data_IF_189281700375
#
_entry.id   IF_189281700375
#
_cell.length_a   1.000
_cell.length_b   1.000
_cell.length_c   1.000
_cell.angle_alpha   90.00
_cell.angle_beta   90.00
_cell.angle_gamma   90.00
#
_symmetry.space_group_name_H-M   'P 1'
#
loop_
_entity.id
_entity.type
_entity.pdbx_description
1 polymer ?
#
# COMPACT_ATOMS: atom_id res chain seq x y z
N UNK A 1 -0.46 -0.58 -22.19
CA UNK A 1 1.21 -2.04 -22.25
C UNK A 1 0.99 -2.59 -23.85
N UNK A 2 1.91 -2.06 -24.25
CA UNK A 2 2.15 -3.06 -26.00
C UNK A 2 2.45 -4.39 -25.06
N UNK A 3 1.91 -5.74 -25.62
CA UNK A 3 2.74 -6.72 -25.60
C UNK A 3 3.54 -7.03 -26.25
N UNK A 4 4.86 -7.45 -25.90
CA UNK A 4 5.80 -7.74 -26.39
C UNK A 4 5.83 -8.83 -27.97
N UNK A 5 5.80 -7.79 -28.51
CA UNK A 5 5.63 -8.67 -30.35
C UNK A 5 6.65 -9.85 -30.47
N UNK A 6 7.54 -10.17 -29.45
CA UNK A 6 8.77 -10.99 -29.90
C UNK A 6 8.14 -12.51 -29.50
N UNK A 7 8.81 -13.39 -29.35
CA UNK A 7 8.41 -14.73 -29.14
C UNK A 7 9.83 -15.30 -29.00
N UNK A 8 10.56 -14.84 -27.88
CA UNK A 8 12.11 -15.42 -27.66
C UNK A 8 12.09 -15.61 -25.75
N UNK A 9 12.78 -17.21 -26.08
CA UNK A 9 13.01 -17.81 -25.02
C UNK A 9 13.85 -17.41 -23.66
N UNK A 10 13.92 -17.89 -22.57
CA UNK A 10 14.98 -17.05 -21.88
C UNK A 10 16.53 -17.21 -21.73
N UNK A 11 16.66 -17.39 -22.63
CA UNK A 11 18.23 -17.48 -23.59
C UNK A 11 18.58 -16.90 -24.65
N UNK A 12 17.24 -16.03 -25.26
CA UNK A 12 17.43 -15.15 -26.06
C UNK A 12 17.13 -15.92 -27.21
N UNK A 13 16.80 -16.91 -27.62
CA UNK A 13 16.18 -17.97 -29.26
C UNK A 13 15.05 -17.50 -29.35
N UNK A 14 14.73 -17.47 -30.67
CA UNK A 14 13.23 -17.36 -31.13
C UNK A 14 12.73 -19.15 -30.89
N UNK A 15 11.35 -18.43 -30.30
CA UNK A 15 10.27 -20.11 -30.16
C UNK A 15 9.69 -20.45 -31.22
N UNK A 16 10.31 -21.71 -31.56
CA UNK A 16 9.33 -22.10 -32.90
C UNK A 16 8.99 -23.39 -31.57
N UNK A 17 7.75 -24.33 -32.46
CA UNK A 17 6.72 -25.27 -31.78
C UNK A 17 6.88 -26.29 -32.93
N UNK A 18 7.72 -26.12 -34.00
CA UNK A 18 7.93 -27.42 -34.63
C UNK A 18 8.37 -28.60 -33.95
N UNK A 19 9.09 -28.16 -33.11
CA UNK A 19 10.12 -29.38 -32.24
C UNK A 19 9.81 -29.35 -31.19
N UNK A 20 8.15 -28.26 -30.24
CA UNK A 20 8.10 -28.47 -29.10
C UNK A 20 7.38 -29.12 -28.21
N UNK A 21 7.60 -30.21 -27.58
CA UNK A 21 6.78 -31.61 -26.83
C UNK A 21 5.66 -31.16 -26.63
N UNK A 22 4.90 -29.57 -26.63
CA UNK A 22 3.71 -29.41 -26.45
C UNK A 22 2.73 -29.33 -27.39
N UNK A 23 2.87 -29.79 -28.57
CA UNK A 23 2.21 -30.29 -30.22
C UNK A 23 0.77 -30.10 -29.91
N UNK A 24 0.43 -31.10 -29.36
CA UNK A 24 -1.06 -31.64 -28.57
C UNK A 24 -1.58 -30.71 -27.92
N UNK A 25 -1.09 -29.38 -26.90
CA UNK A 25 -1.47 -28.61 -26.11
C UNK A 25 -2.13 -27.42 -27.41
N UNK A 26 -0.90 -26.93 -28.00
CA UNK A 26 -1.29 -26.41 -29.28
C UNK A 26 -2.53 -26.47 -29.97
N UNK A 27 -2.55 -27.78 -30.62
CA UNK A 27 -3.93 -28.33 -30.89
C UNK A 27 -4.99 -28.11 -30.47
N UNK A 28 -5.02 -28.43 -29.07
CA UNK A 28 -6.15 -28.23 -28.50
C UNK A 28 -6.36 -26.92 -28.17
N UNK A 29 -5.98 -25.39 -28.26
CA UNK A 29 -5.52 -24.25 -28.20
C UNK A 29 -5.11 -24.04 -26.57
N UNK A 30 -4.16 -25.07 -26.08
CA UNK A 30 -4.12 -24.60 -24.37
C UNK A 30 -2.63 -24.09 -24.35
N UNK A 31 -2.40 -23.51 -25.64
CA UNK A 31 -0.86 -22.98 -25.80
C UNK A 31 -0.97 -21.92 -26.69
N UNK A 32 -0.66 -20.87 -26.98
CA UNK A 32 0.03 -19.69 -28.16
C UNK A 32 0.93 -19.22 -27.96
N UNK A 33 1.41 -19.31 -29.28
CA UNK A 33 2.58 -18.26 -28.62
C UNK A 33 2.67 -17.14 -29.16
N UNK A 34 3.34 -16.14 -28.13
CA UNK A 34 3.09 -14.79 -27.68
C UNK A 34 2.55 -14.83 -27.01
N UNK A 35 1.71 -15.57 -26.24
CA UNK A 35 0.42 -15.55 -25.45
C UNK A 35 0.52 -15.94 -24.55
N UNK A 36 0.43 -17.41 -24.31
CA UNK A 36 0.56 -18.55 -23.77
C UNK A 36 2.06 -19.38 -23.59
N UNK A 37 2.80 -19.23 -23.53
CA UNK A 37 4.02 -20.45 -23.68
C UNK A 37 4.63 -20.33 -22.40
N UNK A 38 5.05 -21.50 -22.24
CA UNK A 38 6.35 -21.82 -20.70
C UNK A 38 7.53 -21.72 -21.47
N UNK A 39 8.30 -21.50 -22.37
CA UNK A 39 9.15 -21.72 -22.58
C UNK A 39 9.57 -20.11 -23.40
N UNK A 40 8.43 -19.08 -22.96
CA UNK A 40 8.70 -17.55 -23.00
C UNK A 40 9.69 -16.77 -22.21
N UNK A 41 10.16 -15.83 -22.28
CA UNK A 41 11.04 -15.27 -21.02
C UNK A 41 10.18 -14.42 -20.13
N UNK A 42 8.93 -14.24 -21.27
CA UNK A 42 7.83 -13.12 -20.50
C UNK A 42 7.09 -13.64 -19.46
N UNK A 43 7.34 -13.37 -17.89
CA UNK A 43 6.98 -14.23 -16.97
C UNK A 43 5.06 -14.09 -17.06
N UNK A 44 4.20 -12.91 -17.94
CA UNK A 44 2.95 -13.36 -17.94
C UNK A 44 2.93 -14.53 -19.05
N UNK A 45 3.65 -14.46 -19.95
CA UNK A 45 2.88 -15.83 -21.02
C UNK A 45 3.14 -17.33 -20.29
N UNK A 46 3.88 -17.36 -19.48
CA UNK A 46 4.41 -18.70 -18.60
C UNK A 46 3.25 -18.37 -17.64
N UNK A 47 3.07 -17.70 -17.15
CA UNK A 47 1.57 -17.38 -16.32
C UNK A 47 0.22 -17.72 -16.58
N UNK A 48 0.23 -17.25 -17.59
CA UNK A 48 -1.22 -17.62 -19.05
C UNK A 48 -0.93 -19.26 -19.12
N UNK A 49 0.28 -19.99 -19.42
CA UNK A 49 0.44 -21.35 -19.95
C UNK A 49 0.28 -21.95 -18.12
N UNK A 50 0.55 -21.78 -17.39
CA UNK A 50 0.42 -22.65 -16.49
C UNK A 50 -1.16 -22.46 -15.94
N UNK A 51 -1.59 -21.21 -16.13
CA UNK A 51 -3.10 -21.02 -15.89
C UNK A 51 -4.22 -21.82 -16.91
N UNK A 52 -3.95 -21.82 -17.77
CA UNK A 52 -4.48 -22.74 -18.41
C UNK A 52 -4.39 -24.58 -18.59
N UNK A 53 -2.71 -24.59 -17.94
CA UNK A 53 -2.16 -26.38 -18.12
C UNK A 53 -1.73 -26.44 -16.35
N UNK A 54 -2.08 -26.11 -15.20
CA UNK A 54 -2.14 -26.54 -13.96
C UNK A 54 -1.35 -27.52 -14.02
N UNK A 55 -2.01 -28.62 -14.18
CA UNK A 55 -1.27 -30.14 -13.69
C UNK A 55 0.06 -30.65 -14.54
N UNK A 56 0.94 -29.25 -15.42
CA UNK A 56 1.90 -29.61 -15.82
C UNK A 56 3.00 -28.35 -15.07
N UNK A 57 2.42 -27.95 -13.77
CA UNK A 57 3.26 -27.13 -12.90
C UNK A 57 3.98 -28.10 -11.94
N UNK A 58 3.68 -29.15 -12.05
CA UNK A 58 4.36 -30.25 -11.04
C UNK A 58 6.35 -30.94 -11.47
N UNK A 59 6.14 -30.58 -13.25
CA UNK A 59 6.84 -31.08 -14.20
C UNK A 59 7.90 -30.16 -13.89
N UNK A 60 7.92 -28.75 -13.86
CA UNK A 60 8.18 -27.49 -13.90
C UNK A 60 8.41 -26.73 -13.11
N UNK A 61 8.30 -27.49 -11.36
CA UNK A 61 9.40 -26.94 -10.03
C UNK A 61 10.77 -26.90 -10.25
N UNK A 62 11.75 -27.86 -11.19
CA UNK A 62 12.98 -27.67 -11.06
C UNK A 62 13.20 -27.65 -12.81
N UNK A 63 12.26 -26.75 -13.44
CA UNK A 63 12.81 -26.12 -14.79
C UNK A 63 14.39 -24.98 -14.62
N UNK A 64 14.81 -24.72 -15.38
CA UNK A 64 16.50 -24.70 -15.55
C UNK A 64 16.13 -22.83 -15.25
N UNK A 65 14.61 -22.42 -16.22
CA UNK A 65 14.88 -21.17 -16.15
C UNK A 65 13.97 -21.11 -14.78
N UNK A 66 14.52 -20.15 -13.71
CA UNK A 66 13.54 -19.67 -12.18
C UNK A 66 12.41 -18.95 -12.49
N UNK A 67 11.88 -18.47 -13.73
CA UNK A 67 10.53 -17.56 -13.67
C UNK A 67 9.52 -18.27 -13.84
N UNK A 68 9.80 -19.85 -14.96
CA UNK A 68 9.07 -21.21 -15.19
C UNK A 68 8.72 -21.73 -13.76
N UNK A 69 9.98 -21.97 -12.84
CA UNK A 69 10.01 -22.54 -11.62
C UNK A 69 9.15 -21.80 -10.31
N UNK A 70 9.35 -20.48 -10.91
CA UNK A 70 8.76 -19.32 -9.82
C UNK A 70 6.98 -19.48 -9.95
N UNK A 71 6.67 -19.33 -11.13
CA UNK A 71 5.65 -19.89 -11.76
C UNK A 71 4.25 -20.65 -11.86
N UNK A 72 5.61 -22.21 -11.62
CA UNK A 72 5.10 -23.19 -11.46
C UNK A 72 4.45 -23.57 -10.02
N UNK A 73 5.26 -22.88 -9.03
CA UNK A 73 4.81 -22.92 -7.41
C UNK A 73 3.57 -22.39 -7.08
N UNK A 74 3.22 -21.19 -8.26
CA UNK A 74 1.89 -20.58 -8.25
C UNK A 74 0.66 -22.28 -8.03
N UNK A 75 1.26 -23.09 -9.04
CA UNK A 75 0.12 -23.87 -9.36
C UNK A 75 0.12 -25.62 -9.17
N UNK A 76 1.89 -25.81 -9.06
CA UNK A 76 1.89 -27.21 -8.35
C UNK A 76 1.51 -27.81 -6.71
N UNK A 77 1.26 -28.71 -7.02
CA UNK A 77 0.81 -29.74 -5.69
C UNK A 77 2.17 -29.55 -4.65
N UNK A 78 1.48 -29.30 -3.35
CA UNK A 78 1.48 -28.31 -2.36
C UNK A 78 2.95 -29.10 -1.53
N UNK A 79 2.98 -30.22 -2.02
CA UNK A 79 3.77 -31.15 -1.51
C UNK A 79 4.80 -31.17 -2.21
N UNK A 80 4.97 -30.58 -3.60
CA UNK A 80 6.77 -29.92 -4.07
C UNK A 80 7.19 -28.50 -3.64
N UNK A 81 6.37 -28.09 -2.52
CA UNK A 81 7.22 -26.66 -3.03
C UNK A 81 8.48 -26.56 -1.71
N UNK A 82 8.02 -27.71 -0.92
CA UNK A 82 8.85 -27.55 0.75
C UNK A 82 9.94 -27.31 -0.20
N UNK A 83 10.77 -27.72 -1.20
CA UNK A 83 12.69 -27.81 -1.62
C UNK A 83 12.64 -26.53 -2.01
N UNK A 84 11.79 -26.03 -2.60
CA UNK A 84 11.99 -24.57 -3.11
C UNK A 84 12.27 -23.53 -2.68
N UNK A 85 12.04 -24.11 -1.01
CA UNK A 85 12.55 -22.69 -0.08
C UNK A 85 13.55 -22.43 -0.13
N UNK A 86 14.26 -23.57 -0.79
CA UNK A 86 15.82 -23.28 -0.65
C UNK A 86 16.59 -23.28 -2.03
N UNK A 87 16.14 -22.70 -3.12
CA UNK A 87 15.96 -22.19 -4.38
C UNK A 87 17.10 -20.89 -4.45
N UNK A 88 17.47 -21.00 -5.58
CA UNK A 88 18.45 -19.87 -5.10
C UNK A 88 18.30 -18.82 -5.62
N UNK A 89 17.19 -18.41 -6.27
CA UNK A 89 16.66 -17.77 -6.54
C UNK A 89 14.88 -17.15 -5.49
N UNK A 90 14.95 -15.86 -5.57
CA UNK A 90 14.36 -15.18 -4.53
C UNK A 90 12.77 -15.28 -4.93
N UNK A 91 12.70 -14.99 -6.12
CA UNK A 91 11.50 -15.33 -6.74
C UNK A 91 10.69 -16.18 -6.80
N UNK A 92 11.16 -17.58 -6.84
CA UNK A 92 11.16 -18.79 -6.33
C UNK A 92 10.57 -19.05 -5.07
N UNK A 93 11.54 -18.72 -4.14
CA UNK A 93 11.19 -18.99 -2.66
C UNK A 93 10.09 -18.41 -1.87
N UNK A 94 10.14 -17.20 -2.32
CA UNK A 94 8.86 -16.41 -2.18
C UNK A 94 7.29 -16.83 -2.87
N UNK A 95 7.06 -17.23 -4.24
CA UNK A 95 6.07 -17.86 -4.69
C UNK A 95 5.75 -19.28 -4.31
N UNK A 96 6.71 -19.97 -4.05
CA UNK A 96 6.59 -21.18 -3.32
C UNK A 96 5.86 -20.94 -1.78
N UNK A 97 6.37 -20.68 -0.85
CA UNK A 97 6.44 -20.29 0.50
C UNK A 97 4.46 -19.64 1.16
N UNK A 98 4.35 -18.70 -0.33
CA UNK A 98 2.90 -18.37 -0.10
C UNK A 98 1.69 -19.31 -0.19
N UNK A 99 1.89 -20.38 -0.73
CA UNK A 99 0.90 -21.17 -0.95
C UNK A 99 1.66 -22.72 0.45
N UNK A 100 2.04 -22.49 0.95
CA UNK A 100 2.59 -23.30 2.26
C UNK A 100 2.25 -23.38 3.94
N UNK A 101 2.22 -24.02 4.20
CA UNK A 101 1.52 -23.99 5.91
C UNK A 101 2.38 -22.61 6.53
N UNK A 102 1.93 -22.13 7.57
CA UNK A 102 3.06 -21.04 8.25
C UNK A 102 4.39 -21.29 8.81
N UNK A 103 4.66 -22.53 10.11
CA UNK A 103 5.99 -22.95 9.47
C UNK A 103 6.75 -22.84 8.32
N UNK A 104 6.31 -23.21 7.03
CA UNK A 104 7.46 -22.83 6.10
C UNK A 104 7.96 -21.27 6.11
N UNK A 105 6.78 -20.71 6.47
CA UNK A 105 7.46 -18.96 6.57
C UNK A 105 8.25 -18.57 7.30
N UNK A 106 8.38 -19.05 8.48
CA UNK A 106 8.72 -18.87 9.44
C UNK A 106 10.41 -19.24 8.99
N UNK A 107 10.53 -20.10 8.38
CA UNK A 107 12.04 -20.76 7.68
C UNK A 107 12.49 -19.39 7.11
N UNK A 108 11.69 -18.63 6.01
CA UNK A 108 11.84 -17.76 5.41
C UNK A 108 12.31 -16.19 6.05
N UNK A 109 11.79 -16.42 7.48
CA UNK A 109 11.56 -15.23 8.06
C UNK A 109 13.32 -14.26 8.21
N UNK A 110 14.19 -14.89 7.86
CA UNK A 110 15.59 -14.69 7.73
C UNK A 110 16.19 -14.28 7.07
N UNK A 111 15.24 -14.72 5.64
CA UNK A 111 15.86 -15.14 4.23
C UNK A 111 16.86 -13.80 4.18
N UNK A 112 18.23 -14.01 2.97
CA UNK A 112 19.56 -12.76 3.01
C UNK A 112 18.71 -11.99 1.70
N UNK A 113 17.66 -12.06 0.92
CA UNK A 113 16.75 -11.62 0.52
C UNK A 113 15.82 -10.65 0.73
N UNK A 114 15.71 -8.98 0.67
CA UNK A 114 14.76 -8.04 1.05
C UNK A 114 13.38 -8.74 1.03
N UNK A 115 12.78 -8.89 -0.33
CA UNK A 115 11.99 -9.31 -0.94
C UNK A 115 11.26 -10.40 -0.37
N UNK A 116 11.98 -11.37 -0.26
CA UNK A 116 11.34 -12.83 0.65
C UNK A 116 11.25 -12.07 1.53
N UNK A 117 11.72 -11.34 2.67
CA UNK A 117 11.25 -11.38 3.96
C UNK A 117 10.16 -10.27 4.40
N UNK A 118 10.05 -9.08 3.13
CA UNK A 118 8.91 -8.64 2.85
C UNK A 118 7.37 -9.20 2.45
N UNK A 119 7.52 -10.46 1.70
CA UNK A 119 6.50 -11.40 1.62
C UNK A 119 6.39 -12.55 2.85
N UNK A 120 7.23 -12.92 3.19
CA UNK A 120 6.89 -13.69 4.38
C UNK A 120 6.46 -12.53 5.78
N UNK A 121 6.68 -11.35 5.62
CA UNK A 121 5.87 -10.39 7.04
C UNK A 121 4.66 -10.08 6.60
N UNK A 122 4.21 -10.47 5.36
CA UNK A 122 2.82 -10.60 5.06
C UNK A 122 1.93 -11.99 5.59
N UNK A 123 2.94 -12.93 5.82
CA UNK A 123 2.38 -14.04 5.93
C UNK A 123 2.21 -14.58 7.25
N UNK A 124 3.04 -14.06 8.23
CA UNK A 124 3.12 -14.69 9.53
C UNK A 124 2.34 -13.83 10.31
N UNK A 125 2.08 -14.11 11.61
CA UNK A 125 1.26 -13.73 12.93
C UNK A 125 1.57 -12.32 13.53
N UNK A 126 1.26 -11.62 14.29
CA UNK A 126 1.95 -10.61 15.17
C UNK A 126 3.19 -11.18 16.05
N UNK A 127 2.86 -12.30 16.47
CA UNK A 127 3.68 -12.86 17.40
C UNK A 127 5.58 -13.36 16.99
N UNK A 128 5.09 -13.53 15.65
CA UNK A 128 6.15 -14.09 14.72
C UNK A 128 6.87 -12.83 14.11
N UNK A 129 6.27 -11.74 13.94
CA UNK A 129 6.87 -10.36 13.42
C UNK A 129 7.54 -9.90 14.44
N UNK A 130 8.02 -9.49 15.48
CA UNK A 130 8.47 -9.46 16.59
C UNK A 130 9.82 -10.05 16.59
N UNK A 131 10.27 -10.71 16.06
CA UNK A 131 12.10 -10.52 15.88
C UNK A 131 12.46 -9.90 14.33
N UNK A 132 11.42 -9.41 13.51
CA UNK A 132 11.85 -8.96 12.13
C UNK A 132 11.18 -7.18 12.62
N UNK A 133 10.88 -6.71 13.96
CA UNK A 133 11.07 -5.22 14.07
C UNK A 133 12.49 -4.64 13.90
N UNK A 134 13.20 -5.42 14.27
CA UNK A 134 14.68 -4.68 14.05
C UNK A 134 15.41 -4.74 12.79
N UNK A 135 14.73 -5.61 11.46
CA UNK A 135 15.29 -5.74 10.30
C UNK A 135 15.73 -4.55 9.55
N UNK A 136 16.97 -4.97 8.98
CA UNK A 136 17.94 -4.41 8.26
C UNK A 136 17.54 -3.41 7.74
N UNK A 137 16.55 -3.81 6.92
CA UNK A 137 15.56 -3.34 6.03
C UNK A 137 14.52 -2.52 6.32
N UNK A 138 14.54 -1.13 5.42
CA UNK A 138 13.01 -0.35 6.37
C UNK A 138 11.55 -0.52 5.97
N UNK A 139 11.80 -1.18 4.96
CA UNK A 139 10.40 -1.86 4.11
C UNK A 139 9.56 -2.75 4.93
N UNK A 140 10.73 -3.98 5.42
CA UNK A 140 10.31 -5.08 6.16
C UNK A 140 10.01 -4.69 7.35
N UNK A 141 10.36 -3.53 8.06
CA UNK A 141 9.96 -2.74 9.11
C UNK A 141 8.57 -1.77 8.98
N UNK A 142 8.09 -0.63 7.84
CA UNK A 142 6.95 -0.36 7.56
C UNK A 142 5.86 -1.87 7.74
N UNK A 143 6.37 -2.86 6.79
CA UNK A 143 5.71 -4.12 6.80
C UNK A 143 5.05 -4.59 8.38
N UNK A 144 5.99 -4.75 8.99
CA UNK A 144 5.82 -5.15 10.16
C UNK A 144 4.75 -4.14 10.84
N UNK A 145 5.30 -2.84 10.87
CA UNK A 145 4.64 -1.38 11.67
C UNK A 145 3.21 -1.36 11.08
N UNK A 146 2.63 -1.76 9.88
CA UNK A 146 1.07 -1.90 9.65
C UNK A 146 0.50 -3.24 9.70
N UNK A 147 1.52 -4.22 10.07
CA UNK A 147 0.51 -5.67 11.04
C UNK A 147 0.23 -5.98 12.66
N UNK A 148 1.77 -5.14 13.00
CA UNK A 148 1.43 -5.34 14.75
C UNK A 148 0.66 -4.86 15.51
N UNK A 149 0.27 -5.05 16.36
CA UNK A 149 -0.91 -4.75 17.33
C UNK A 149 -0.21 -3.25 18.15
N UNK A 150 -1.18 -2.63 18.35
CA UNK A 150 -0.42 -0.92 19.26
C UNK A 150 0.68 -1.55 20.16
N UNK A 151 0.35 -2.50 20.90
CA UNK A 151 1.54 -2.63 22.26
C UNK A 151 2.97 -3.11 21.44
N UNK A 152 3.03 -3.25 20.42
CA UNK A 152 4.27 -3.46 19.55
C UNK A 152 4.99 -2.17 18.70
N UNK A 153 3.90 -1.38 18.24
CA UNK A 153 4.28 0.23 17.87
C UNK A 153 4.88 0.77 18.81
N UNK A 154 4.76 1.13 19.83
CA UNK A 154 6.12 1.25 21.20
C UNK A 154 6.91 1.17 20.70
N UNK A 155 7.20 0.15 20.52
CA UNK A 155 9.17 0.05 20.31
C UNK A 155 9.46 0.28 18.50
N UNK A 156 8.78 0.86 17.91
CA UNK A 156 8.27 1.52 16.32
C UNK A 156 8.59 3.26 16.57
N UNK A 157 8.42 3.59 17.58
CA UNK A 157 8.05 4.94 17.30
C UNK A 157 9.43 5.96 17.28
N UNK A 158 10.41 5.53 17.41
CA UNK A 158 11.75 6.09 17.13
C UNK A 158 12.33 5.69 15.96
N UNK A 159 11.46 4.62 15.07
CA UNK A 159 12.40 4.39 13.99
C UNK A 159 12.77 4.95 13.31
N UNK A 160 14.45 5.22 12.78
CA UNK A 160 15.13 5.92 12.02
C UNK A 160 14.71 6.55 10.53
N UNK A 161 13.70 5.85 10.37
CA UNK A 161 12.89 6.06 9.04
C UNK A 161 11.73 6.69 8.75
N UNK A 162 11.73 7.58 8.76
CA UNK A 162 10.56 8.82 8.64
C UNK A 162 9.02 7.98 8.32
N UNK A 163 9.21 6.90 7.00
CA UNK A 163 7.86 6.33 6.86
C UNK A 163 7.34 5.21 7.58
N UNK A 164 8.61 4.89 8.10
CA UNK A 164 8.12 4.14 9.42
C UNK A 164 7.01 4.49 10.88
N UNK A 165 8.02 5.61 10.94
CA UNK A 165 7.83 6.56 12.21
C UNK A 165 5.82 6.82 11.68
N UNK A 166 5.69 7.38 10.78
CA UNK A 166 4.79 7.85 10.18
C UNK A 166 3.45 7.03 10.27
N UNK A 167 4.06 5.58 9.38
CA UNK A 167 2.84 4.80 9.81
C UNK A 167 2.69 4.32 11.29
N UNK A 168 3.50 4.64 12.33
CA UNK A 168 3.25 4.06 14.07
C UNK A 168 2.08 5.30 14.14
N UNK A 169 2.43 6.35 13.33
CA UNK A 169 1.83 7.57 13.84
C UNK A 169 0.39 7.73 13.46
N UNK A 170 0.08 6.79 12.20
CA UNK A 170 -1.11 6.38 12.18
C UNK A 170 -1.92 5.38 12.86
N UNK A 171 -1.03 4.30 13.14
CA UNK A 171 -1.98 3.72 13.81
C UNK A 171 -1.89 3.35 15.36
N UNK A 172 -0.47 4.13 16.26
CA UNK A 172 -0.54 4.17 17.37
C UNK A 172 -1.69 4.66 18.07
N UNK A 173 -1.69 4.12 19.76
CA UNK A 173 -2.42 4.99 20.34
C UNK A 173 -2.01 6.15 20.83
N UNK A 174 -3.27 7.71 21.05
CA UNK A 174 -3.44 8.61 20.94
C UNK A 174 -2.14 9.17 21.77
N UNK A 175 -1.92 8.40 23.27
CA UNK A 175 -1.27 8.61 24.63
C UNK A 175 0.31 8.81 24.18
N UNK A 176 0.25 8.27 22.93
CA UNK A 176 1.64 7.68 21.86
C UNK A 176 2.23 9.06 21.13
N UNK A 177 1.23 9.43 20.95
CA UNK A 177 1.40 10.43 19.48
C UNK A 177 2.05 11.48 20.24
N UNK A 178 1.90 11.97 21.90
CA UNK A 178 2.28 13.11 22.53
C UNK A 178 3.76 13.12 21.63
N UNK A 179 4.64 12.27 22.08
CA UNK A 179 5.78 11.67 21.68
C UNK A 179 6.66 12.35 20.10
N UNK A 180 5.60 11.75 19.12
CA UNK A 180 5.79 11.87 18.33
C UNK A 180 5.16 13.38 17.12
N UNK A 181 4.16 14.19 18.43
CA UNK A 181 4.15 15.92 17.98
C UNK A 181 5.89 16.88 17.92
N UNK A 182 6.66 16.17 18.42
CA UNK A 182 7.90 16.85 18.29
C UNK A 182 8.75 16.04 16.99
N UNK A 183 8.15 15.02 16.68
CA UNK A 183 9.04 14.62 15.38
C UNK A 183 9.91 15.80 14.17
N UNK A 184 11.33 15.44 13.98
CA UNK A 184 11.98 16.17 13.00
C UNK A 184 11.18 15.65 11.62
N UNK A 185 10.68 15.08 11.31
CA UNK A 185 9.85 14.88 10.23
C UNK A 185 8.30 15.37 10.07
N UNK A 186 7.96 16.56 8.68
CA UNK A 186 6.75 17.37 9.00
C UNK A 186 5.41 16.07 8.39
N UNK A 187 5.91 15.29 7.61
CA UNK A 187 4.71 14.18 7.37
C UNK A 187 4.33 13.23 8.25
N UNK A 188 4.99 12.92 9.91
CA UNK A 188 4.92 12.01 10.54
C UNK A 188 4.45 13.09 11.74
N UNK A 189 4.35 14.40 12.14
CA UNK A 189 3.68 15.25 12.86
C UNK A 189 2.46 15.52 11.92
N UNK A 190 2.43 15.48 10.69
CA UNK A 190 0.78 16.19 10.00
C UNK A 190 0.21 14.71 10.20
N UNK A 191 0.46 13.58 9.28
CA UNK A 191 -0.30 12.18 10.64
C UNK A 191 -0.53 11.94 12.57
N UNK A 192 0.14 13.32 12.88
CA UNK A 192 -0.14 13.03 14.32
C UNK A 192 -1.05 14.44 14.68
N UNK A 193 -0.64 15.41 13.96
CA UNK A 193 -1.70 16.34 13.70
C UNK A 193 -3.20 15.97 13.83
N UNK A 194 -4.00 15.14 12.70
CA UNK A 194 -4.41 14.69 12.25
C UNK A 194 -5.23 13.47 13.42
N UNK A 195 -4.67 13.23 14.77
CA UNK A 195 -5.27 12.28 15.26
C UNK A 195 -5.39 12.73 16.76
N UNK A 196 -4.65 13.70 17.07
CA UNK A 196 -4.40 14.61 18.37
C UNK A 196 -5.85 15.17 18.82
N UNK A 197 -5.97 14.78 20.38
CA UNK A 197 -7.35 15.55 20.67
C UNK A 197 -6.86 17.47 20.92
N UNK A 198 -7.96 17.78 21.03
CA UNK A 198 -7.88 19.38 21.15
C UNK A 198 -6.57 20.04 21.89
N UNK A 199 -6.49 19.74 22.97
CA UNK A 199 -6.01 19.76 24.14
C UNK A 199 -4.49 20.11 23.64
N UNK A 200 -3.98 19.17 23.20
CA UNK A 200 -2.90 18.33 22.51
C UNK A 200 -2.97 18.82 21.14
N UNK A 201 -3.29 19.05 20.29
CA UNK A 201 -3.45 19.83 18.64
C UNK A 201 -3.09 21.14 19.00
N UNK A 202 -3.65 21.53 20.29
CA UNK A 202 -3.62 22.90 20.16
C UNK A 202 -1.92 23.70 20.64
N UNK A 203 -1.18 22.73 20.59
CA UNK A 203 0.48 22.97 20.94
C UNK A 203 1.24 23.02 19.50
N UNK A 204 0.70 22.27 18.80
CA UNK A 204 0.98 22.39 17.47
C UNK A 204 0.26 23.74 16.44
N UNK A 205 0.19 24.64 17.02
CA UNK A 205 -0.59 26.01 16.15
C UNK A 205 0.60 26.93 15.55
N UNK A 206 1.81 26.28 16.25
CA UNK A 206 3.23 27.02 15.72
C UNK A 206 4.21 26.07 14.77
N UNK A 207 3.78 24.95 14.68
CA UNK A 207 4.50 24.13 14.19
C UNK A 207 5.02 24.85 12.67
N UNK A 208 6.10 24.56 12.38
CA UNK A 208 7.06 25.17 10.75
C UNK A 208 6.19 24.61 9.96
N UNK A 209 5.64 23.43 9.75
CA UNK A 209 4.69 23.07 8.28
C UNK A 209 3.18 23.23 8.21
N UNK A 210 3.17 24.30 7.28
CA UNK A 210 2.00 24.97 7.59
C UNK A 210 0.46 23.58 7.12
N UNK A 211 0.94 22.32 6.73
CA UNK A 211 -0.52 21.43 6.93
C UNK A 211 -1.08 20.87 7.89
N UNK A 212 0.41 21.30 8.84
CA UNK A 212 0.20 21.07 10.62
C UNK A 212 -0.68 21.90 11.50
N UNK A 213 -0.47 23.19 10.83
CA UNK A 213 -1.14 24.71 11.39
C UNK A 213 -2.52 24.32 10.58
N UNK A 214 -2.19 24.46 9.57
CA UNK A 214 -3.84 23.94 8.67
C UNK A 214 -4.79 22.91 9.31
N UNK A 215 -4.44 21.87 9.90
CA UNK A 215 -5.05 20.65 10.57
C UNK A 215 -5.68 21.54 11.88
N UNK A 216 -4.40 21.93 12.55
CA UNK A 216 -4.90 22.99 13.96
C UNK A 216 -6.36 23.95 13.43
N UNK A 217 -5.85 24.77 12.87
CA UNK A 217 -7.15 26.06 12.32
C UNK A 217 -8.52 25.18 11.99
N UNK A 218 -8.27 23.91 11.50
CA UNK A 218 -9.96 23.05 10.35
C UNK A 218 -10.81 22.27 11.88
N UNK A 219 -9.72 22.02 13.34
CA UNK A 219 -10.46 21.27 14.00
C UNK A 219 -10.40 22.27 15.49
N UNK A 220 -9.45 22.95 15.80
CA UNK A 220 -9.88 23.80 17.29
C UNK A 220 -10.61 24.69 17.29
N UNK A 221 -11.62 25.20 18.33
CA UNK A 221 -12.75 26.15 18.33
C UNK A 221 -12.16 27.51 18.12
N UNK A 222 -13.09 28.08 17.21
CA UNK A 222 -12.84 28.73 16.94
C UNK A 222 -12.53 30.56 17.78
N UNK A 223 -12.51 30.40 19.17
CA UNK A 223 -11.74 31.32 19.96
C UNK A 223 -10.60 30.93 20.12
N UNK A 224 -9.96 29.74 19.92
CA UNK A 224 -8.64 29.23 19.70
C UNK A 224 -7.75 29.62 18.47
N UNK A 225 -8.75 29.93 17.33
CA UNK A 225 -7.67 29.79 15.63
C UNK A 225 -7.69 31.14 15.49
N UNK A 226 -8.02 32.44 16.11
CA UNK A 226 -8.36 33.43 15.45
C UNK A 226 -6.90 34.83 15.29
N UNK A 227 -5.80 34.38 16.05
CA UNK A 227 -4.53 34.37 15.27
C UNK A 227 -4.07 34.14 14.27
N UNK A 228 -4.70 32.43 14.10
CA UNK A 228 -4.26 32.21 12.78
C UNK A 228 -4.49 33.11 11.46
N UNK A 229 -5.69 33.80 11.66
CA UNK A 229 -6.12 34.59 10.28
C UNK A 229 -4.84 35.18 10.33
N UNK A 230 -3.74 35.45 10.35
CA UNK A 230 -2.36 36.30 10.38
C UNK A 230 -1.34 35.40 10.17
N UNK A 231 -1.63 33.82 9.58
CA UNK A 231 -0.47 32.99 9.39
C UNK A 231 0.37 33.15 7.85
N UNK A 232 1.46 32.94 8.18
CA UNK A 232 2.36 33.35 6.65
C UNK A 232 1.27 32.71 5.48
N UNK A 233 1.06 31.40 6.08
CA UNK A 233 0.36 30.44 4.52
C UNK A 233 -1.04 31.21 4.54
N UNK A 234 -1.36 30.87 2.97
CA UNK A 234 -2.86 31.42 2.46
C UNK A 234 -4.06 30.28 2.67
N UNK A 235 -3.51 29.24 3.12
CA UNK A 235 -4.51 27.90 2.82
C UNK A 235 -5.41 28.08 4.43
N UNK A 236 -4.13 28.10 5.35
CA UNK A 236 -4.12 28.49 6.78
C UNK A 236 -5.22 29.33 6.85
N UNK A 237 -4.80 31.08 6.19
CA UNK A 237 -5.52 31.83 6.47
C UNK A 237 -7.10 31.46 6.10
N UNK A 238 -6.79 30.92 4.57
CA UNK A 238 -8.41 30.75 3.92
C UNK A 238 -9.28 29.87 4.98
N UNK A 239 -8.80 28.73 5.63
CA UNK A 239 -9.53 27.86 6.36
C UNK A 239 -9.68 28.65 7.94
N UNK A 240 -8.68 29.65 8.17
CA UNK A 240 -9.58 30.98 9.62
C UNK A 240 -10.64 31.40 9.33
N UNK A 241 -10.45 32.12 8.00
CA UNK A 241 -11.57 32.93 7.54
C UNK A 241 -13.18 31.93 7.17
N UNK A 242 -13.07 31.10 6.46
CA UNK A 242 -14.16 30.31 6.20
C UNK A 242 -14.61 29.52 7.74
N UNK A 243 -14.16 29.40 8.83
CA UNK A 243 -14.50 29.20 10.14
C UNK A 243 -15.34 30.23 10.93
N UNK A 244 -14.75 31.37 10.68
CA UNK A 244 -15.33 32.32 11.26
C UNK A 244 -16.63 33.11 10.65
N UNK A 245 -16.64 32.88 9.51
CA UNK A 245 -17.78 33.03 8.55
C UNK A 245 -19.48 32.29 8.99
N UNK A 246 -19.84 33.10 9.70
CA UNK A 246 -21.25 32.08 10.23
C UNK A 246 -21.80 31.23 8.62
N UNK A 247 -22.67 30.23 9.00
CA UNK A 247 -23.39 29.87 8.20
C UNK A 247 -24.04 30.82 7.49
N UNK A 248 -23.97 31.16 6.25
CA UNK A 248 -25.37 31.48 5.59
C UNK A 248 -25.85 31.03 5.32
N UNK A 249 -27.13 30.97 6.19
CA UNK A 249 -28.43 30.55 6.08
C UNK A 249 -28.97 31.43 4.65
N UNK A 250 -29.58 30.64 3.83
CA UNK A 250 -29.88 30.80 2.57
C UNK A 250 -31.74 31.88 3.56
N UNK A 251 -31.21 32.60 3.11
CA UNK A 251 -32.29 34.11 3.09
C UNK A 251 -33.29 33.13 2.36
N UNK A 252 -35.18 32.12 2.89
CA UNK A 252 -35.88 32.21 2.25
C UNK A 252 -36.68 33.81 2.02
N UNK A 253 -36.46 34.08 0.69
CA UNK A 253 -37.62 35.08 0.40
C UNK A 253 -38.64 35.02 0.53
N UNK A 254 -39.36 35.50 1.39
CA UNK A 254 -40.54 35.46 1.91
C UNK A 254 -40.96 35.98 0.60
N UNK A 255 -42.18 35.64 -0.22
CA UNK A 255 -42.71 36.58 -1.43
C UNK A 255 -43.57 37.31 -1.03
N UNK A 256 -43.14 39.02 -1.41
CA UNK A 256 -44.00 40.05 -1.80
C UNK A 256 -45.85 39.89 -1.45
N UNK A 257 -46.52 40.12 -0.42
CA UNK A 257 -47.44 40.30 -0.46
C UNK A 257 -47.74 41.95 -1.54
N UNK A 258 -48.38 41.78 -2.29
CA UNK A 258 -48.62 42.80 -3.11
C UNK A 258 -50.09 43.19 -2.88
N UNK A 259 -49.84 44.64 -2.48
CA UNK A 259 -51.01 45.27 -2.00
C UNK A 259 -52.09 45.79 -3.33
N UNK A 260 -53.35 45.55 -3.84
CA UNK A 260 -53.52 46.79 -4.96
C UNK A 260 -53.82 47.99 -4.36
N UNK A 261 -53.15 49.03 -5.74
CA UNK A 261 -53.39 49.96 -5.73
C UNK A 261 -54.42 50.46 -6.17
N UNK A 262 -55.34 51.42 -5.40
CA UNK A 262 -56.80 51.91 -5.27
C UNK A 262 -56.64 53.02 -6.52
N UNK A 263 -57.62 53.62 -7.33
CA UNK A 263 -57.85 54.87 -7.83
C UNK A 263 -56.81 55.51 -9.23
N UNK A 264 -57.52 56.01 -10.05
CA UNK A 264 -58.84 56.79 -10.22
C UNK A 264 -59.22 56.46 -11.86
N UNK A 265 -60.32 56.71 -12.14
CA UNK A 265 -61.40 57.79 -13.03
C UNK A 265 -60.20 58.41 -13.95
N UNK A 266 -61.17 57.83 -15.73
CA UNK A 266 -61.52 59.03 -16.74
C UNK A 266 -62.85 59.02 -17.16
N UNK A 267 -63.73 60.24 -17.41
CA UNK A 267 -64.68 60.20 -17.72
C UNK A 267 -65.17 59.71 -19.03
#
# INVERSE_FOLDING_TARGET
MTDIDEAVDWRGNTISCDACGYAALLAAGRCRPKHACVNDRYARRIDRFFAWNPTLADTHVRHPHFEVRAIAAKHADIFLLPPMLDDPEEAVRWNAVRRLPRRYALRLRDDPHREVRIRVAALLDEADLIPMIRDPDYYVRLMVARRVGPGLLARMIEDKEPEVRRMVAVRAPVEWLIRMAADADADVRYEVSKRLPGDLLARLKRDPDWRVRFEVASRLPVAQIADLARDEDILVREMVASRLSPPTTPRTLEPAILEPTMLEIVS
#
